data_IF_685831996550
#
_entry.id   IF_685831996550
#
_cell.length_a   1.000
_cell.length_b   1.000
_cell.length_c   1.000
_cell.angle_alpha   90.00
_cell.angle_beta   90.00
_cell.angle_gamma   90.00
#
_symmetry.space_group_name_H-M   'P 1'
#
loop_
_entity.id
_entity.type
_entity.pdbx_description
1 polymer ?
#
# COMPACT_ATOMS: atom_id res chain seq x y z
N UNK A 1 35.86 -18.85 -28.03
CA UNK A 1 34.69 -18.98 -27.38
C UNK A 1 34.78 -18.78 -25.87
N UNK A 2 35.48 -19.62 -25.84
CA UNK A 2 34.97 -20.43 -24.25
C UNK A 2 35.35 -19.41 -22.93
N UNK A 3 35.79 -18.70 -23.05
CA UNK A 3 36.57 -17.25 -21.83
C UNK A 3 35.76 -16.53 -21.43
N UNK A 4 34.63 -16.51 -22.32
CA UNK A 4 33.68 -15.11 -22.55
C UNK A 4 32.31 -15.89 -21.42
N UNK A 5 32.07 -17.17 -21.79
CA UNK A 5 31.11 -18.01 -20.98
C UNK A 5 31.66 -18.06 -19.60
N UNK A 6 32.52 -18.73 -19.39
CA UNK A 6 33.23 -18.80 -17.88
C UNK A 6 33.09 -17.62 -17.14
N UNK A 7 34.01 -16.55 -17.99
CA UNK A 7 33.45 -15.07 -16.83
C UNK A 7 32.13 -14.97 -16.62
N UNK A 8 31.27 -15.19 -17.83
CA UNK A 8 29.28 -13.98 -17.17
C UNK A 8 28.98 -15.54 -16.28
N UNK A 9 29.16 -16.58 -16.52
CA UNK A 9 29.05 -17.50 -15.69
C UNK A 9 29.75 -17.59 -13.96
N UNK A 10 30.91 -16.82 -14.13
CA UNK A 10 31.63 -16.71 -12.39
C UNK A 10 30.91 -15.15 -12.31
N UNK A 11 30.98 -14.15 -12.89
CA UNK A 11 30.15 -12.94 -12.29
C UNK A 11 28.59 -13.74 -12.11
N UNK A 12 27.24 -13.81 -12.71
CA UNK A 12 26.49 -14.25 -12.45
C UNK A 12 26.18 -14.75 -10.78
N UNK A 13 27.55 -15.83 -10.92
CA UNK A 13 27.33 -17.06 -9.76
C UNK A 13 27.82 -15.92 -7.97
N UNK A 14 28.93 -14.70 -8.77
CA UNK A 14 29.73 -13.79 -7.70
C UNK A 14 28.12 -13.47 -7.21
N UNK A 15 27.48 -12.21 -8.28
CA UNK A 15 26.61 -11.51 -8.37
C UNK A 15 25.12 -12.44 -6.91
N UNK A 16 25.11 -13.50 -7.24
CA UNK A 16 23.65 -14.08 -6.48
C UNK A 16 24.39 -14.46 -5.21
N UNK A 17 25.78 -14.91 -5.15
CA UNK A 17 26.31 -14.78 -3.21
C UNK A 17 26.15 -13.57 -2.74
N UNK A 18 26.20 -12.65 -3.90
CA UNK A 18 26.14 -11.04 -3.21
C UNK A 18 25.10 -10.72 -2.62
N UNK A 19 23.98 -10.85 -3.43
CA UNK A 19 22.54 -10.57 -2.99
C UNK A 19 22.34 -11.05 -2.07
N UNK A 20 22.51 -12.62 -1.71
CA UNK A 20 21.92 -13.58 -0.75
C UNK A 20 22.68 -13.27 0.57
N UNK A 21 24.16 -13.36 0.37
CA UNK A 21 24.94 -12.90 1.54
C UNK A 21 25.50 -11.97 2.45
N UNK A 22 24.98 -10.68 1.39
CA UNK A 22 25.42 -8.93 1.46
C UNK A 22 24.61 -8.56 1.63
N UNK A 23 23.72 -8.64 0.87
CA UNK A 23 22.54 -7.05 0.52
C UNK A 23 21.50 -7.59 0.78
N UNK A 24 21.05 -8.97 0.91
CA UNK A 24 20.14 -8.91 1.74
C UNK A 24 19.75 -9.14 3.16
N UNK A 25 20.72 -9.61 3.84
CA UNK A 25 20.85 -9.55 5.05
C UNK A 25 21.19 -7.74 5.46
N UNK A 26 22.14 -7.15 4.71
CA UNK A 26 21.98 -5.61 5.22
C UNK A 26 21.00 -4.94 4.96
N UNK A 27 20.02 -5.54 3.83
CA UNK A 27 18.48 -4.87 4.14
C UNK A 27 17.38 -5.47 5.34
N UNK A 28 18.03 -6.23 5.99
CA UNK A 28 17.15 -6.53 7.08
C UNK A 28 17.70 -5.21 8.59
N UNK A 29 16.51 -4.67 8.55
CA UNK A 29 16.17 -3.44 8.88
C UNK A 29 16.30 -3.75 10.78
N UNK A 30 16.21 -4.65 11.08
CA UNK A 30 16.09 -4.86 12.58
C UNK A 30 17.37 -5.12 13.24
N UNK A 31 18.50 -5.19 12.22
CA UNK A 31 19.66 -5.52 12.72
C UNK A 31 20.77 -4.64 11.64
N UNK A 32 20.53 -3.02 12.63
CA UNK A 32 21.88 -2.36 11.50
C UNK A 32 22.97 -2.82 11.40
N UNK A 33 23.52 -2.89 10.45
CA UNK A 33 25.14 -3.75 10.21
C UNK A 33 25.77 -2.62 9.43
N UNK A 34 26.97 -2.18 9.83
CA UNK A 34 28.17 -1.45 9.38
C UNK A 34 29.13 -2.02 8.13
N UNK A 35 29.28 -1.68 6.97
CA UNK A 35 29.67 -2.12 6.29
C UNK A 35 31.70 -1.29 6.47
N UNK A 36 33.02 -2.62 6.92
CA UNK A 36 33.87 -1.82 6.81
C UNK A 36 35.04 -2.87 5.98
N UNK A 37 35.89 -1.76 4.95
CA UNK A 37 36.48 -2.32 3.99
C UNK A 37 38.16 -2.27 4.92
N UNK A 38 38.40 -3.64 4.86
CA UNK A 38 39.60 -3.84 5.90
C UNK A 38 40.60 -4.38 3.82
N UNK A 39 41.83 -3.30 3.73
CA UNK A 39 43.10 -3.50 3.30
C UNK A 39 44.08 -3.75 3.76
N UNK A 40 44.24 -5.23 3.73
CA UNK A 40 45.65 -5.75 4.24
C UNK A 40 46.73 -5.63 2.82
N UNK A 41 47.56 -4.47 3.99
CA UNK A 41 48.55 -4.58 2.93
C UNK A 41 50.13 -5.42 3.41
N UNK A 42 49.99 -6.25 3.02
CA UNK A 42 51.23 -7.64 3.01
C UNK A 42 52.00 -7.57 1.54
N UNK A 43 53.49 -7.02 1.45
CA UNK A 43 54.21 -7.11 0.94
C UNK A 43 53.95 -7.76 -0.25
N UNK A 44 53.18 -7.85 -1.36
CA UNK A 44 53.30 -8.63 -1.98
C UNK A 44 52.16 -8.41 -3.04
N UNK A 45 51.85 -8.63 -4.37
CA UNK A 45 51.26 -7.74 -5.81
C UNK A 45 49.76 -8.25 -5.52
N UNK A 46 49.28 -9.17 -4.82
CA UNK A 46 47.83 -8.75 -4.33
C UNK A 46 47.49 -8.43 -2.81
N UNK A 47 46.76 -7.46 -2.96
CA UNK A 47 45.79 -6.77 -2.02
C UNK A 47 44.69 -7.41 -2.07
N UNK A 48 44.90 -8.39 -0.50
CA UNK A 48 43.43 -8.87 -0.44
C UNK A 48 42.33 -7.85 0.61
N UNK A 49 41.34 -7.84 -0.17
CA UNK A 49 40.71 -6.58 0.76
C UNK A 49 39.56 -7.38 1.33
N UNK A 50 38.96 -7.27 2.18
CA UNK A 50 37.75 -7.91 2.84
C UNK A 50 36.23 -7.45 3.31
N UNK A 51 36.00 -7.26 3.16
CA UNK A 51 34.52 -6.69 3.51
C UNK A 51 33.79 -7.12 4.33
N UNK A 52 33.98 -7.00 5.91
CA UNK A 52 33.41 -7.02 6.94
C UNK A 52 32.06 -6.26 6.99
N UNK A 53 31.18 -7.28 7.89
CA UNK A 53 29.40 -6.52 8.25
C UNK A 53 29.48 -7.08 9.52
N UNK A 54 29.26 -5.82 10.09
CA UNK A 54 29.57 -5.97 11.37
C UNK A 54 28.07 -5.66 12.10
N UNK A 55 27.49 -6.14 13.03
CA UNK A 55 26.37 -5.45 13.70
C UNK A 55 26.66 -4.16 14.17
N UNK A 56 25.74 -3.42 14.12
CA UNK A 56 25.86 -1.65 14.32
C UNK A 56 25.57 -2.05 16.08
N UNK A 57 26.56 -1.46 16.70
CA UNK A 57 26.20 -1.18 18.39
C UNK A 57 26.17 -0.39 18.44
N UNK A 58 25.41 1.30 18.50
CA UNK A 58 25.02 2.65 18.66
C UNK A 58 23.70 2.25 19.34
N UNK A 59 23.64 3.14 20.18
CA UNK A 59 22.08 3.59 20.64
C UNK A 59 21.10 3.72 19.89
N UNK A 60 20.02 3.39 20.26
CA UNK A 60 18.63 3.56 19.55
C UNK A 60 18.80 4.31 17.96
N UNK A 61 18.79 3.75 16.69
CA UNK A 61 18.32 4.35 15.90
C UNK A 61 16.69 4.48 15.55
N UNK A 62 16.11 5.63 15.99
CA UNK A 62 15.03 5.92 15.99
C UNK A 62 14.44 5.98 14.52
N UNK A 63 13.42 4.96 14.07
CA UNK A 63 13.36 5.15 12.45
C UNK A 63 14.32 4.90 11.00
N UNK A 64 13.86 4.63 10.45
CA UNK A 64 14.63 4.03 9.12
C UNK A 64 15.31 5.15 8.87
N UNK A 65 16.35 5.15 8.38
CA UNK A 65 17.25 6.22 8.29
C UNK A 65 17.92 5.70 6.95
N UNK A 66 17.74 6.47 5.58
CA UNK A 66 17.57 6.43 4.32
C UNK A 66 19.33 6.69 3.55
N UNK A 67 19.66 7.74 4.91
CA UNK A 67 21.32 8.18 4.67
C UNK A 67 21.78 7.07 5.06
N UNK A 68 21.96 6.34 6.09
CA UNK A 68 22.76 5.18 6.16
C UNK A 68 22.77 4.03 5.61
N UNK A 69 21.34 3.89 4.81
CA UNK A 69 21.25 2.52 3.79
C UNK A 69 21.56 2.90 2.74
N UNK A 70 21.62 4.19 1.89
CA UNK A 70 22.35 4.49 0.65
C UNK A 70 23.80 4.94 0.78
N UNK A 71 24.42 5.02 2.02
CA UNK A 71 25.50 4.99 2.22
C UNK A 71 26.47 3.52 2.16
N UNK A 72 25.47 2.48 3.03
CA UNK A 72 26.45 1.50 2.84
C UNK A 72 26.30 0.59 1.45
N UNK A 73 25.21 0.77 0.75
CA UNK A 73 24.95 0.67 -1.06
C UNK A 73 26.04 1.00 -1.14
N UNK A 74 26.46 2.45 -1.15
CA UNK A 74 27.72 3.04 -2.25
C UNK A 74 28.92 2.21 -1.57
N UNK A 75 29.39 2.04 -0.14
CA UNK A 75 30.40 1.30 0.08
C UNK A 75 31.04 -0.12 -0.44
N UNK A 76 29.56 -0.81 -0.51
CA UNK A 76 29.37 -2.34 -1.02
C UNK A 76 29.79 -1.90 -2.78
N UNK A 77 29.23 -1.21 -3.58
CA UNK A 77 29.54 -1.00 -4.91
C UNK A 77 30.59 -0.33 -4.98
N UNK A 78 31.15 0.48 -4.61
CA UNK A 78 32.32 0.70 -4.32
C UNK A 78 33.76 -0.36 -4.47
N UNK A 79 33.50 -1.10 -3.27
CA UNK A 79 34.11 -2.14 -3.14
C UNK A 79 33.85 -3.60 -4.06
N UNK A 80 32.73 -3.47 -4.75
CA UNK A 80 32.53 -4.68 -6.17
C UNK A 80 33.44 -3.59 -7.36
N UNK A 81 33.14 -2.64 -7.51
CA UNK A 81 34.06 -1.98 -8.62
C UNK A 81 34.89 -2.10 -8.32
N UNK A 82 36.06 -1.78 -7.35
CA UNK A 82 37.41 -1.83 -6.63
C UNK A 82 38.36 -3.36 -7.07
N UNK A 83 37.55 -4.23 -6.48
CA UNK A 83 38.08 -5.55 -5.99
C UNK A 83 37.34 -6.63 -6.75
N UNK A 84 36.31 -6.42 -7.17
CA UNK A 84 35.55 -7.65 -8.06
C UNK A 84 36.02 -7.66 -9.98
N UNK A 85 35.42 -6.20 -9.55
CA UNK A 85 35.02 -5.54 -11.76
C UNK A 85 36.72 -4.90 -11.65
N UNK A 86 37.77 -5.08 -10.94
CA UNK A 86 38.80 -4.52 -11.29
C UNK A 86 39.10 -3.46 -12.00
N UNK A 87 37.85 -2.16 -11.49
CA UNK A 87 38.55 -0.53 -12.26
C UNK A 87 37.54 -1.19 -13.41
N UNK A 88 37.07 -2.34 -14.19
CA UNK A 88 36.78 -2.47 -15.31
C UNK A 88 35.33 -2.34 -15.53
N UNK A 89 35.10 -0.77 -16.37
CA UNK A 89 33.78 -0.61 -16.59
C UNK A 89 32.68 -1.42 -17.69
N UNK A 90 33.16 -2.68 -17.93
CA UNK A 90 32.41 -2.94 -18.95
C UNK A 90 31.62 -4.12 -18.08
N UNK A 91 32.74 -4.31 -17.17
CA UNK A 91 32.39 -5.79 -16.28
C UNK A 91 32.20 -5.38 -15.15
N UNK A 92 31.90 -4.38 -14.68
CA UNK A 92 30.90 -3.24 -13.69
C UNK A 92 29.72 -3.25 -14.47
N UNK A 93 29.16 -3.03 -15.61
CA UNK A 93 27.98 -3.02 -16.22
C UNK A 93 27.00 -4.23 -16.52
N UNK A 94 27.96 -5.54 -17.21
CA UNK A 94 28.14 -6.77 -17.08
C UNK A 94 27.11 -7.21 -15.25
N UNK A 95 28.05 -6.49 -14.14
CA UNK A 95 27.61 -7.29 -13.11
C UNK A 95 26.76 -6.06 -12.27
N UNK A 96 25.98 -5.27 -13.06
CA UNK A 96 25.06 -4.37 -12.65
C UNK A 96 23.49 -4.80 -13.07
N UNK A 97 23.92 -5.05 -14.29
CA UNK A 97 22.72 -6.29 -15.28
C UNK A 97 21.99 -6.81 -14.59
N UNK A 98 23.09 -7.68 -13.59
CA UNK A 98 22.52 -8.49 -13.26
C UNK A 98 22.27 -8.92 -11.79
N UNK A 99 22.05 -7.66 -10.63
CA UNK A 99 22.41 -7.36 -9.75
C UNK A 99 21.21 -6.51 -9.46
N UNK A 100 20.86 -5.23 -9.99
CA UNK A 100 20.53 -4.22 -10.50
C UNK A 100 19.00 -4.18 -9.66
N UNK A 101 18.29 -5.20 -10.82
CA UNK A 101 16.85 -5.01 -10.84
C UNK A 101 16.78 -5.86 -9.16
N UNK A 102 17.78 -6.92 -9.02
CA UNK A 102 16.96 -7.26 -7.59
C UNK A 102 17.57 -6.52 -6.45
N UNK A 103 18.13 -5.69 -6.33
CA UNK A 103 18.79 -5.14 -5.41
C UNK A 103 18.18 -3.63 -5.21
N UNK A 104 17.30 -3.47 -6.59
CA UNK A 104 16.40 -2.24 -6.75
C UNK A 104 15.10 -2.91 -5.93
N UNK A 105 14.48 -3.92 -6.41
CA UNK A 105 13.73 -4.46 -5.93
C UNK A 105 13.17 -4.75 -4.47
N UNK A 106 15.03 -5.07 -3.88
CA UNK A 106 14.84 -4.90 -1.95
C UNK A 106 14.83 -4.10 -1.79
N UNK A 107 15.74 -2.35 -2.19
CA UNK A 107 15.26 -1.45 -1.30
C UNK A 107 14.10 -0.94 -1.42
N UNK A 108 13.14 -0.90 -2.51
CA UNK A 108 11.71 -0.70 -2.98
C UNK A 108 11.23 -1.32 -1.66
N UNK A 109 10.78 -2.66 -1.29
CA UNK A 109 10.32 -3.38 -0.62
C UNK A 109 10.38 -3.28 0.60
N UNK A 110 12.02 -3.38 1.05
CA UNK A 110 12.62 -3.25 2.73
C UNK A 110 12.49 -1.74 3.40
N UNK A 111 12.27 -0.53 2.11
CA UNK A 111 12.83 0.57 3.08
C UNK A 111 11.45 1.72 2.68
N UNK A 112 11.62 1.72 1.13
CA UNK A 112 10.74 2.73 0.32
C UNK A 112 9.20 2.46 0.33
N UNK A 113 8.78 1.50 -0.10
CA UNK A 113 7.65 1.60 0.18
C UNK A 113 7.29 1.12 2.09
N UNK A 114 7.92 1.07 2.93
CA UNK A 114 8.23 1.62 4.54
C UNK A 114 8.11 2.98 5.03
N UNK A 115 8.93 3.76 4.24
CA UNK A 115 8.84 4.94 4.40
C UNK A 115 7.38 6.10 3.67
N UNK A 116 6.93 5.31 2.41
CA UNK A 116 5.85 5.95 2.81
C UNK A 116 4.90 6.38 3.73
N UNK A 117 4.83 7.87 3.88
CA UNK A 117 3.79 8.24 5.30
C UNK A 117 2.50 7.67 4.81
N UNK A 118 2.24 7.90 5.98
CA UNK A 118 0.70 7.38 6.23
C UNK A 118 -0.17 8.49 6.52
N UNK A 119 0.26 9.93 5.99
CA UNK A 119 -0.73 10.82 6.38
C UNK A 119 -0.45 11.42 5.13
N UNK A 120 -1.39 12.56 4.64
CA UNK A 120 -1.27 13.32 3.14
C UNK A 120 -0.32 14.66 3.43
N UNK A 121 -0.44 15.01 4.65
CA UNK A 121 0.29 16.70 5.10
C UNK A 121 2.03 16.22 5.28
N UNK A 122 2.16 14.98 5.30
CA UNK A 122 3.82 14.45 5.39
C UNK A 122 4.21 13.69 3.75
N UNK A 123 3.73 14.02 3.00
CA UNK A 123 3.99 13.52 1.65
C UNK A 123 5.29 14.71 1.32
N UNK A 124 5.35 16.03 1.95
CA UNK A 124 5.93 17.06 1.63
C UNK A 124 7.72 16.27 2.30
N UNK A 125 7.52 15.96 3.13
CA UNK A 125 9.07 15.50 4.06
C UNK A 125 9.69 14.33 3.32
N UNK A 126 8.44 13.29 2.29
CA UNK A 126 9.12 12.13 1.32
C UNK A 126 10.10 13.09 0.72
N UNK A 127 10.52 14.24 -0.11
CA UNK A 127 11.35 14.91 -0.82
C UNK A 127 12.41 14.88 -0.42
N UNK A 128 12.92 14.82 0.78
CA UNK A 128 14.31 14.31 0.85
C UNK A 128 14.89 13.12 0.52
N UNK A 129 13.93 11.82 1.00
CA UNK A 129 14.03 10.56 0.08
C UNK A 129 14.02 10.52 -1.30
N UNK A 130 13.49 11.51 -1.93
CA UNK A 130 13.14 11.56 -3.20
C UNK A 130 15.21 12.15 -3.65
N UNK A 131 15.25 13.00 -3.12
CA UNK A 131 16.53 13.58 -3.58
C UNK A 131 17.85 12.53 -3.51
N UNK A 132 17.39 11.78 -1.98
CA UNK A 132 18.88 10.19 -1.61
C UNK A 132 18.29 9.38 -2.20
N UNK A 133 17.39 9.06 -3.07
CA UNK A 133 17.19 8.49 -4.00
C UNK A 133 17.84 8.37 -5.43
N UNK A 134 17.88 9.34 -6.22
CA UNK A 134 18.17 10.08 -7.10
C UNK A 134 19.70 10.73 -7.48
N UNK A 135 20.30 11.23 -5.82
CA UNK A 135 21.68 11.15 -5.98
C UNK A 135 22.08 9.33 -5.74
N UNK A 136 21.82 8.78 -5.35
CA UNK A 136 22.27 7.01 -5.08
C UNK A 136 22.05 6.78 -6.73
N UNK A 137 20.90 6.41 -7.75
CA UNK A 137 20.68 6.35 -8.72
C UNK A 137 22.05 6.81 -9.71
N UNK A 138 22.52 8.50 -9.49
CA UNK A 138 23.13 9.56 -9.87
C UNK A 138 24.83 8.56 -9.85
N UNK A 139 25.35 8.28 -8.39
CA UNK A 139 26.37 7.29 -7.94
C UNK A 139 26.43 6.09 -8.63
N UNK A 140 25.81 5.40 -9.01
CA UNK A 140 25.53 4.00 -9.29
C UNK A 140 25.84 4.36 -11.08
N UNK A 141 25.21 5.45 -11.68
CA UNK A 141 25.81 6.03 -13.21
C UNK A 141 27.52 6.04 -12.98
N UNK A 142 27.44 7.25 -12.61
CA UNK A 142 29.05 7.14 -12.51
C UNK A 142 30.22 6.15 -12.36
N UNK A 143 29.64 5.11 -11.49
CA UNK A 143 30.50 3.87 -11.63
C UNK A 143 30.27 3.12 -12.74
N UNK A 144 29.56 3.57 -13.55
CA UNK A 144 28.45 2.33 -14.92
C UNK A 144 27.99 0.71 -14.24
N UNK A 145 27.54 1.17 -12.93
CA UNK A 145 26.83 -0.22 -12.04
C UNK A 145 24.99 0.05 -12.82
N UNK A 146 24.96 0.87 -13.51
CA UNK A 146 23.56 1.55 -14.20
C UNK A 146 24.14 2.00 -15.46
N UNK A 147 22.87 1.30 -16.55
CA UNK A 147 23.13 2.62 -17.27
C UNK A 147 22.55 3.91 -17.54
N UNK A 148 23.26 4.99 -17.98
CA UNK A 148 23.30 6.50 -18.04
C UNK A 148 22.14 6.92 -18.89
N UNK A 149 21.71 5.93 -19.96
CA UNK A 149 20.64 5.90 -20.88
C UNK A 149 19.53 5.31 -20.62
N UNK A 150 19.31 4.23 -19.85
CA UNK A 150 17.99 3.32 -20.02
C UNK A 150 17.35 3.97 -18.78
N UNK A 151 16.23 4.79 -19.25
CA UNK A 151 15.08 5.19 -17.84
C UNK A 151 14.80 4.16 -17.38
N UNK A 152 14.83 2.73 -17.28
CA UNK A 152 14.43 1.64 -16.78
C UNK A 152 15.13 1.24 -15.52
N UNK A 153 16.50 1.74 -15.96
CA UNK A 153 17.81 1.70 -14.41
C UNK A 153 17.25 2.55 -13.63
N UNK A 154 16.44 3.90 -13.65
CA UNK A 154 15.89 4.37 -12.79
C UNK A 154 14.91 4.17 -11.81
N UNK A 155 15.25 2.48 -11.20
CA UNK A 155 13.62 2.32 -10.43
C UNK A 155 13.06 2.56 -9.13
N UNK A 156 14.89 3.50 -8.44
CA UNK A 156 14.55 4.71 -7.23
C UNK A 156 13.66 5.93 -7.30
N UNK A 157 14.45 6.17 -8.23
CA UNK A 157 13.71 7.49 -8.62
C UNK A 157 12.07 7.55 -9.15
N UNK A 158 12.35 6.63 -10.01
CA UNK A 158 10.92 6.56 -10.48
C UNK A 158 9.57 6.02 -9.22
N UNK A 159 9.89 5.16 -8.20
CA UNK A 159 8.99 4.87 -7.58
C UNK A 159 9.13 6.32 -6.59
N UNK A 160 10.23 7.14 -5.85
CA UNK A 160 9.73 7.90 -5.34
C UNK A 160 9.03 9.19 -5.81
N UNK A 161 9.22 9.49 -7.29
CA UNK A 161 8.73 10.39 -8.07
C UNK A 161 6.91 9.81 -7.63
N UNK A 162 6.01 9.04 -7.94
CA UNK A 162 5.18 8.38 -7.64
C UNK A 162 4.92 8.03 -6.19
N UNK A 163 5.56 8.39 -5.10
CA UNK A 163 5.20 8.30 -3.74
C UNK A 163 3.84 8.34 -3.71
N UNK A 164 3.31 10.03 -4.45
CA UNK A 164 1.34 10.19 -4.12
C UNK A 164 0.17 8.95 -4.51
N UNK A 165 1.19 8.30 -5.56
CA UNK A 165 0.55 7.49 -6.14
C UNK A 165 0.14 5.71 -5.44
N UNK A 166 1.26 5.60 -4.91
CA UNK A 166 1.87 4.08 -3.55
C UNK A 166 1.01 4.60 -2.21
N UNK A 167 1.34 6.00 -2.00
CA UNK A 167 0.10 6.47 -0.83
C UNK A 167 -1.29 6.07 -0.90
N UNK A 168 -1.87 6.40 -2.06
CA UNK A 168 -3.34 6.94 -2.19
C UNK A 168 -4.00 5.05 -2.65
N UNK A 169 -2.83 4.34 -3.50
CA UNK A 169 -3.16 2.63 -3.03
C UNK A 169 -3.30 2.25 -1.52
N UNK A 170 -1.85 2.70 -1.43
CA UNK A 170 -2.04 1.89 0.46
C UNK A 170 -3.34 2.35 1.38
N UNK A 171 -3.89 3.70 1.15
CA UNK A 171 -4.99 3.90 2.05
C UNK A 171 -6.10 3.61 1.13
N UNK A 172 -6.73 3.48 -0.10
CA UNK A 172 -7.19 2.53 -0.65
C UNK A 172 -7.65 1.48 0.05
N UNK A 173 -6.64 0.38 0.32
CA UNK A 173 -6.12 -0.95 0.67
C UNK A 173 -7.13 -1.22 1.80
N UNK A 174 -6.23 0.56 2.91
CA UNK A 174 -6.83 0.17 3.76
C UNK A 174 -8.34 0.59 4.23
N UNK A 175 -8.71 1.40 3.83
CA UNK A 175 -9.89 1.80 3.48
C UNK A 175 -11.11 0.70 3.72
N UNK A 176 -10.90 -0.24 2.64
CA UNK A 176 -11.43 -1.20 1.68
C UNK A 176 -11.54 -2.75 2.56
N UNK A 177 -9.86 -2.70 3.60
CA UNK A 177 -9.80 -3.28 4.61
C UNK A 177 -10.78 -3.13 5.75
N UNK A 178 -10.84 -1.94 6.23
CA UNK A 178 -11.98 -1.49 6.92
C UNK A 178 -13.26 -1.73 7.01
N UNK A 179 -13.29 -1.35 5.64
CA UNK A 179 -14.94 -1.98 5.15
C UNK A 179 -15.19 -3.10 5.09
N UNK A 180 -14.63 -3.99 4.85
CA UNK A 180 -14.58 -5.06 5.28
C UNK A 180 -14.75 -5.91 6.33
N UNK A 181 -14.12 -5.65 6.87
CA UNK A 181 -13.94 -5.66 8.53
C UNK A 181 -15.33 -5.40 9.00
N UNK A 182 -16.11 -4.35 9.07
CA UNK A 182 -17.28 -3.69 9.39
C UNK A 182 -18.19 -5.02 8.76
N UNK A 183 -18.05 -5.17 8.11
CA UNK A 183 -19.29 -5.82 6.94
C UNK A 183 -19.22 -7.04 7.32
N UNK A 184 -18.19 -8.26 7.92
CA UNK A 184 -17.72 -9.59 7.89
C UNK A 184 -18.20 -9.53 9.41
N UNK A 185 -17.80 -8.12 10.14
CA UNK A 185 -18.23 -8.13 11.64
C UNK A 185 -19.71 -7.80 11.97
N UNK A 186 -20.51 -7.62 10.74
CA UNK A 186 -22.13 -7.22 11.13
C UNK A 186 -22.40 -8.73 11.86
N UNK A 187 -23.31 -8.68 13.02
CA UNK A 187 -23.99 -10.14 13.24
C UNK A 187 -25.50 -9.41 12.85
N UNK A 188 -25.78 -8.27 12.71
CA UNK A 188 -27.16 -7.62 12.74
C UNK A 188 -28.03 -7.98 14.01
N UNK A 189 -27.15 -7.81 15.28
CA UNK A 189 -27.82 -7.85 15.89
C UNK A 189 -28.47 -6.02 16.18
N UNK A 190 -29.64 -6.05 17.24
CA UNK A 190 -30.35 -4.54 17.45
C UNK A 190 -29.38 -3.69 18.55
N UNK A 191 -28.95 -2.30 17.98
CA UNK A 191 -28.32 -2.09 18.94
C UNK A 191 -29.07 -2.20 20.38
N UNK A 192 -28.27 -2.31 21.40
CA UNK A 192 -28.52 -2.10 22.57
C UNK A 192 -28.86 -1.62 23.18
N UNK A 193 -30.58 -0.78 23.43
CA UNK A 193 -30.59 0.96 23.68
C UNK A 193 -31.10 -0.01 25.68
N UNK A 194 -30.61 0.84 26.70
CA UNK A 194 -30.63 0.47 27.26
C UNK A 194 -32.08 0.49 28.36
N UNK A 195 -33.22 0.98 27.76
CA UNK A 195 -34.33 0.75 28.32
C UNK A 195 -35.53 0.28 27.66
N UNK A 196 -35.59 -0.51 26.30
CA UNK A 196 -36.80 -0.59 26.09
C UNK A 196 -37.02 -2.21 25.81
N UNK A 197 -37.37 -2.72 26.72
CA UNK A 197 -38.10 -4.16 26.64
C UNK A 197 -39.44 -4.11 25.84
N UNK A 198 -39.93 -5.02 25.64
CA UNK A 198 -40.62 -5.71 24.80
C UNK A 198 -42.00 -5.44 23.34
N UNK A 199 -40.96 -4.25 22.76
CA UNK A 199 -41.60 -3.96 21.53
C UNK A 199 -40.37 -3.50 20.15
N UNK A 200 -39.33 -4.36 20.34
CA UNK A 200 -38.11 -4.15 18.96
C UNK A 200 -38.81 -4.68 17.79
N UNK A 201 -40.09 -5.51 17.59
CA UNK A 201 -41.35 -5.56 16.57
C UNK A 201 -41.58 -4.50 15.81
N UNK A 202 -42.26 -3.65 16.63
CA UNK A 202 -42.89 -2.50 16.41
C UNK A 202 -41.93 -0.98 15.93
N UNK A 203 -40.90 -1.20 16.73
CA UNK A 203 -39.59 -0.13 16.05
C UNK A 203 -39.15 -0.09 15.25
N UNK A 204 -39.02 -1.68 14.58
CA UNK A 204 -38.46 -1.99 13.36
C UNK A 204 -39.68 -1.41 12.06
N UNK A 205 -40.78 -1.32 12.23
CA UNK A 205 -42.16 -0.88 11.18
C UNK A 205 -42.62 0.57 11.65
N UNK A 206 -41.66 1.27 12.66
CA UNK A 206 -42.18 2.75 12.62
C UNK A 206 -41.88 3.64 11.80
N UNK A 207 -42.68 4.11 10.56
CA UNK A 207 -41.67 4.76 9.23
C UNK A 207 -41.05 6.09 9.59
N UNK A 208 -40.64 6.74 10.69
CA UNK A 208 -40.26 7.47 11.91
C UNK A 208 -38.91 7.15 12.15
N UNK A 209 -38.68 6.14 12.67
CA UNK A 209 -37.57 5.85 12.64
C UNK A 209 -36.98 4.22 12.40
N UNK A 210 -36.03 3.99 11.05
CA UNK A 210 -35.34 2.98 10.76
C UNK A 210 -34.63 2.62 11.53
N UNK A 211 -34.63 1.25 12.21
CA UNK A 211 -33.25 0.67 12.61
C UNK A 211 -32.40 0.41 11.76
N UNK A 212 -31.19 0.68 11.60
CA UNK A 212 -30.11 0.80 10.92
C UNK A 212 -29.48 -0.13 11.68
N UNK A 213 -28.33 -1.45 10.97
CA UNK A 213 -27.14 -1.81 11.26
C UNK A 213 -25.98 -0.99 11.94
N UNK A 214 -25.41 -1.36 12.59
CA UNK A 214 -24.47 -0.56 13.38
C UNK A 214 -23.16 -0.45 12.19
N UNK A 215 -23.01 -1.64 11.62
CA UNK A 215 -22.17 -1.84 10.23
C UNK A 215 -22.40 -0.90 9.55
N UNK A 216 -23.61 -0.73 9.03
CA UNK A 216 -24.10 0.34 7.97
C UNK A 216 -23.87 1.55 7.91
N UNK A 217 -24.32 2.01 9.65
CA UNK A 217 -23.69 2.97 9.90
C UNK A 217 -22.04 3.70 9.94
N UNK A 218 -21.21 2.84 10.89
CA UNK A 218 -20.00 2.77 10.51
C UNK A 218 -19.14 3.04 9.15
N UNK A 219 -20.26 1.91 7.96
CA UNK A 219 -19.63 1.98 6.95
C UNK A 219 -19.92 3.77 6.16
N UNK A 220 -20.82 4.18 5.80
CA UNK A 220 -21.44 5.47 5.99
C UNK A 220 -20.61 6.64 6.63
N UNK A 221 -19.87 6.87 7.72
CA UNK A 221 -19.28 7.36 8.56
C UNK A 221 -18.14 7.20 7.94
N UNK A 222 -17.68 5.90 7.74
CA UNK A 222 -16.03 5.52 6.76
C UNK A 222 -16.11 6.20 5.33
N UNK A 223 -17.40 6.39 4.66
CA UNK A 223 -17.70 6.43 3.61
C UNK A 223 -17.35 8.41 3.51
N UNK A 224 -17.64 8.68 4.65
CA UNK A 224 -17.75 10.25 4.75
C UNK A 224 -16.57 11.11 4.93
N UNK A 225 -15.54 9.90 5.64
CA UNK A 225 -14.66 10.48 6.29
C UNK A 225 -13.34 10.67 5.09
N UNK A 226 -13.27 9.71 4.09
CA UNK A 226 -12.93 9.28 2.86
C UNK A 226 -13.55 10.49 2.15
N UNK A 227 -14.29 10.71 2.23
CA UNK A 227 -14.99 11.89 0.84
C UNK A 227 -14.46 13.28 1.53
N UNK A 228 -14.04 13.68 2.44
CA UNK A 228 -13.56 14.83 3.34
C UNK A 228 -12.14 15.15 2.85
N UNK A 229 -11.67 13.66 3.10
CA UNK A 229 -9.84 13.68 2.42
C UNK A 229 -9.91 13.47 1.26
N UNK A 230 -10.75 13.27 0.22
CA UNK A 230 -10.58 13.43 -1.60
C UNK A 230 -10.95 15.07 -1.27
N UNK A 231 -11.37 15.74 -0.48
CA UNK A 231 -11.98 17.37 -0.63
C UNK A 231 -10.05 17.81 -0.52
N UNK A 232 -9.70 17.57 -0.11
CA UNK A 232 -8.27 17.85 0.82
C UNK A 232 -6.87 17.68 -0.19
N UNK A 233 -7.12 16.47 -0.88
CA UNK A 233 -6.17 15.66 -1.79
C UNK A 233 -5.60 16.20 -3.37
N UNK A 234 -4.39 16.17 -3.50
CA UNK A 234 -4.32 16.30 -4.54
C UNK A 234 -5.37 15.84 -5.35
N UNK A 235 -5.10 16.09 -6.63
CA UNK A 235 -5.98 15.80 -7.93
C UNK A 235 -5.85 13.77 -8.04
N UNK A 236 -4.21 13.10 -8.21
CA UNK A 236 -3.81 12.04 -8.36
C UNK A 236 -4.78 11.06 -6.99
N UNK A 237 -4.01 11.67 -6.31
CA UNK A 237 -4.63 10.87 -4.56
C UNK A 237 -6.06 10.97 -4.28
N UNK A 238 -7.20 11.98 -4.77
CA UNK A 238 -7.86 12.13 -4.51
C UNK A 238 -9.21 11.42 -5.40
N UNK A 239 -8.31 10.61 -6.96
CA UNK A 239 -8.79 9.37 -7.39
C UNK A 239 -9.69 8.21 -6.81
N UNK A 240 -7.97 7.68 -6.46
CA UNK A 240 -7.89 6.84 -5.70
C UNK A 240 -8.67 6.80 -4.29
N UNK A 241 -9.05 7.88 -3.45
CA UNK A 241 -10.11 7.57 -2.38
C UNK A 241 -11.32 7.87 -2.57
N UNK A 242 -12.13 8.28 -3.41
CA UNK A 242 -12.70 8.25 -4.38
C UNK A 242 -13.45 6.82 -5.00
N UNK A 243 -12.75 6.30 -5.47
CA UNK A 243 -12.81 4.49 -6.07
C UNK A 243 -12.47 3.72 -4.67
N UNK A 244 -11.73 4.18 -3.71
CA UNK A 244 -11.94 3.68 -2.23
C UNK A 244 -13.24 3.58 -1.55
N UNK A 245 -13.92 4.71 -1.44
CA UNK A 245 -15.40 5.04 -1.25
C UNK A 245 -16.35 4.43 -1.47
N UNK A 246 -16.23 4.40 -3.20
CA UNK A 246 -17.06 3.65 -3.80
C UNK A 246 -17.85 2.27 -3.91
N UNK A 247 -16.07 1.57 -3.58
CA UNK A 247 -15.69 0.12 -3.97
C UNK A 247 -16.29 -0.01 -2.15
N UNK A 248 -16.01 0.59 -1.35
CA UNK A 248 -16.71 0.23 -0.51
C UNK A 248 -18.24 0.17 0.19
N UNK A 249 -18.73 0.70 -0.85
CA UNK A 249 -20.54 0.46 -0.88
C UNK A 249 -20.50 -0.85 -1.80
N UNK A 250 -19.71 -0.80 -2.73
CA UNK A 250 -20.42 -1.99 -3.70
C UNK A 250 -19.71 -3.81 -2.57
N UNK A 251 -18.68 -3.42 -1.57
CA UNK A 251 -18.31 -4.37 -0.50
C UNK A 251 -19.81 -4.82 0.20
N UNK A 252 -20.86 -3.70 0.55
CA UNK A 252 -21.71 -4.43 1.42
C UNK A 252 -23.23 -5.02 0.71
N UNK A 253 -23.09 -4.63 -0.76
CA UNK A 253 -23.77 -5.05 -1.73
C UNK A 253 -23.44 -6.66 -2.05
N UNK A 254 -22.68 -6.58 -2.17
CA UNK A 254 -21.79 -8.22 -2.93
C UNK A 254 -21.85 -9.00 -1.65
N UNK A 255 -21.48 -8.51 0.10
CA UNK A 255 -21.00 -9.76 1.14
C UNK A 255 -22.57 -9.69 1.49
N UNK A 256 -23.02 -8.84 1.91
CA UNK A 256 -24.18 -9.03 2.74
C UNK A 256 -25.27 -10.27 2.69
N UNK A 257 -25.98 -10.18 1.01
CA UNK A 257 -26.67 -11.53 0.86
C UNK A 257 -25.79 -12.96 0.86
N UNK A 258 -24.94 -12.86 0.82
CA UNK A 258 -24.22 -13.72 1.06
C UNK A 258 -24.25 -14.56 2.43
N UNK A 259 -24.02 -13.44 3.08
CA UNK A 259 -24.30 -13.81 4.62
C UNK A 259 -25.74 -13.91 4.96
N UNK A 260 -26.37 -13.61 4.26
CA UNK A 260 -28.16 -13.84 4.86
C UNK A 260 -28.43 -15.26 4.71
N UNK A 261 -27.81 -15.88 3.32
CA UNK A 261 -27.96 -17.31 3.31
C UNK A 261 -27.50 -18.50 4.30
N UNK A 262 -26.77 -17.70 4.95
CA UNK A 262 -25.65 -18.48 6.11
C UNK A 262 -26.84 -18.59 7.84
N UNK A 263 -27.33 -17.57 7.75
CA UNK A 263 -28.32 -16.85 9.12
C UNK A 263 -29.71 -17.90 8.94
N UNK A 264 -29.50 -19.12 9.14
CA UNK A 264 -31.13 -19.84 9.28
C UNK A 264 -31.80 -19.37 10.36
N UNK A 265 -31.27 -19.16 11.57
CA UNK A 265 -32.03 -19.41 12.61
C UNK A 265 -33.00 -18.04 12.98
N UNK A 266 -32.16 -16.65 12.19
CA UNK A 266 -33.49 -15.69 12.57
C UNK A 266 -33.29 -15.20 10.94
N UNK A 267 -33.77 -15.64 10.03
CA UNK A 267 -34.09 -14.65 8.49
C UNK A 267 -34.96 -13.48 8.74
N UNK A 268 -35.91 -13.58 9.06
CA UNK A 268 -37.10 -12.73 9.24
C UNK A 268 -36.32 -11.36 9.99
N UNK A 269 -36.09 -11.31 10.60
CA UNK A 269 -35.60 -9.93 11.83
C UNK A 269 -34.04 -9.01 10.87
N UNK A 270 -33.11 -10.49 10.33
CA UNK A 270 -32.22 -10.25 9.79
C UNK A 270 -32.33 -9.38 8.10
N UNK A 271 -33.43 -10.15 7.86
CA UNK A 271 -33.76 -9.60 6.10
C UNK A 271 -34.36 -8.18 6.50
N UNK A 272 -35.26 -7.79 7.99
CA UNK A 272 -35.74 -6.54 7.87
C UNK A 272 -34.93 -5.56 7.76
N UNK A 273 -33.48 -5.51 9.25
CA UNK A 273 -32.58 -4.87 9.15
C UNK A 273 -31.48 -4.44 7.86
N UNK A 274 -31.67 -5.98 6.78
CA UNK A 274 -30.78 -5.89 5.38
C UNK A 274 -31.36 -4.93 4.95
N UNK A 275 -33.22 -4.36 4.84
CA UNK A 275 -33.88 -3.90 3.64
C UNK A 275 -33.44 -2.42 4.42
N UNK A 276 -33.66 -2.37 5.74
CA UNK A 276 -33.55 -0.66 6.23
C UNK A 276 -32.19 -0.75 6.14
N UNK A 277 -30.90 -1.20 6.54
CA UNK A 277 -29.72 -0.71 5.95
C UNK A 277 -29.46 -0.40 4.05
N UNK A 278 -30.01 -1.06 3.53
CA UNK A 278 -30.02 -0.84 1.82
C UNK A 278 -31.07 0.14 1.69
N UNK A 279 -31.92 0.54 2.16
CA UNK A 279 -32.74 1.58 2.03
C UNK A 279 -32.15 3.09 2.67
N UNK A 280 -31.41 2.78 3.53
CA UNK A 280 -30.84 3.96 4.62
C UNK A 280 -29.59 4.39 3.34
N UNK A 281 -28.84 3.13 3.37
CA UNK A 281 -27.81 3.09 2.27
C UNK A 281 -27.63 4.21 0.93
N UNK A 282 -28.53 3.92 0.68
CA UNK A 282 -29.57 3.98 -0.89
C UNK A 282 -29.59 5.83 -0.52
N UNK A 283 -30.30 6.19 0.38
CA UNK A 283 -30.77 7.69 0.59
C UNK A 283 -29.51 8.36 0.78
N UNK A 284 -28.42 8.41 1.80
CA UNK A 284 -27.73 8.64 2.38
C UNK A 284 -26.49 8.86 0.92
N UNK A 285 -26.57 7.57 -0.03
CA UNK A 285 -25.31 7.64 -1.37
C UNK A 285 -26.25 9.09 -1.94
N UNK A 286 -27.34 8.98 -2.00
CA UNK A 286 -27.76 10.03 -3.05
C UNK A 286 -27.55 11.98 -2.06
N UNK A 287 -27.77 12.35 -1.02
CA UNK A 287 -27.19 13.18 -0.12
C UNK A 287 -25.21 13.58 -0.73
N UNK A 288 -24.60 12.22 -0.69
CA UNK A 288 -23.44 12.58 -0.96
C UNK A 288 -22.34 12.78 -2.41
N UNK A 289 -23.34 13.26 -3.57
CA UNK A 289 -23.42 13.99 -4.54
C UNK A 289 -23.39 15.69 -4.13
N UNK A 290 -24.74 15.69 -3.20
CA UNK A 290 -25.06 17.20 -3.04
C UNK A 290 -24.09 17.65 -1.88
N UNK A 291 -23.52 16.99 -0.92
CA UNK A 291 -22.79 17.61 0.03
C UNK A 291 -21.41 17.63 -0.63
N UNK A 292 -20.55 16.68 -1.31
CA UNK A 292 -19.28 16.92 -1.45
C UNK A 292 -18.97 17.09 -3.01
N UNK A 293 -19.61 16.93 -3.88
CA UNK A 293 -19.77 17.48 -5.51
C UNK A 293 -19.09 19.10 -5.56
N UNK A 294 -19.47 20.07 -4.69
CA UNK A 294 -18.73 21.54 -4.75
C UNK A 294 -16.99 21.61 -4.55
N UNK A 295 -17.10 20.92 -3.69
CA UNK A 295 -15.47 20.52 -3.03
C UNK A 295 -14.51 20.05 -3.65
N UNK A 296 -15.13 18.90 -4.42
CA UNK A 296 -14.06 17.63 -5.10
C UNK A 296 -13.17 18.18 -6.63
N UNK A 297 -12.23 17.54 -6.30
CA UNK A 297 -11.14 18.14 -7.43
C UNK A 297 -12.04 17.86 -8.87
N UNK A 298 -11.46 18.55 -9.75
CA UNK A 298 -12.17 18.47 -11.46
C UNK A 298 -12.03 16.99 -11.69
N UNK A 299 -10.77 15.97 -11.64
CA UNK A 299 -10.54 14.94 -12.53
C UNK A 299 -11.51 13.84 -11.66
N UNK A 300 -12.31 14.49 -10.47
CA UNK A 300 -12.95 13.76 -9.21
C UNK A 300 -14.82 14.16 -10.00
N UNK A 301 -14.83 15.47 -9.90
CA UNK A 301 -16.49 15.95 -10.06
C UNK A 301 -17.01 15.33 -11.38
N UNK A 302 -16.60 15.44 -12.29
CA UNK A 302 -17.10 14.65 -13.58
C UNK A 302 -17.22 13.13 -13.95
N UNK A 303 -16.35 12.28 -12.86
CA UNK A 303 -16.80 11.01 -12.13
C UNK A 303 -17.26 10.96 -11.49
N UNK A 304 -17.76 10.94 -10.49
CA UNK A 304 -18.57 11.27 -8.88
C UNK A 304 -20.01 11.13 -8.68
N UNK A 305 -19.97 9.68 -9.38
CA UNK A 305 -21.40 9.33 -9.83
C UNK A 305 -21.49 7.99 -8.44
N UNK A 306 -22.26 8.74 -7.57
CA UNK A 306 -22.87 7.43 -6.74
C UNK A 306 -24.06 7.30 -6.56
N UNK A 307 -25.07 7.99 -7.42
CA UNK A 307 -26.29 7.75 -7.58
C UNK A 307 -26.82 6.56 -8.46
N UNK A 308 -25.94 6.23 -9.06
CA UNK A 308 -25.93 4.32 -9.75
C UNK A 308 -25.93 3.66 -8.89
N UNK A 309 -25.44 3.55 -7.41
CA UNK A 309 -25.24 2.62 -6.42
C UNK A 309 -26.67 2.40 -6.17
N UNK A 310 -27.67 3.75 -5.37
CA UNK A 310 -29.01 4.36 -4.83
C UNK A 310 -29.86 2.74 -5.24
N UNK A 311 -30.42 2.74 -6.85
CA UNK A 311 -31.20 1.85 -7.44
C UNK A 311 -31.03 0.67 -7.16
N UNK A 312 -29.63 0.09 -7.08
CA UNK A 312 -29.10 -1.80 -6.80
C UNK A 312 -29.33 -1.83 -5.82
N UNK A 313 -29.11 -0.81 -4.74
CA UNK A 313 -29.31 -0.88 -3.15
C UNK A 313 -30.68 -0.93 -2.73
N UNK A 314 -31.66 -0.06 -3.56
CA UNK A 314 -33.10 -0.46 -3.24
C UNK A 314 -33.46 -1.82 -4.32
N UNK A 315 -32.91 -2.43 -5.32
CA UNK A 315 -33.64 -3.79 -5.59
C UNK A 315 -33.11 -5.00 -4.79
N UNK A 316 -31.59 -4.86 -3.94
CA UNK A 316 -31.57 -5.17 -3.07
C UNK A 316 -32.20 -5.82 -1.95
N UNK A 317 -32.99 -4.30 -0.92
CA UNK A 317 -33.54 -4.38 -0.58
C UNK A 317 -34.95 -4.64 -0.42
N UNK A 318 -35.64 -4.91 -2.06
CA UNK A 318 -36.79 -5.37 -2.85
C UNK A 318 -36.76 -6.68 -2.36
N UNK A 319 -35.51 -7.45 -3.39
CA UNK A 319 -35.49 -9.02 -3.54
C UNK A 319 -35.74 -9.89 -1.92
N UNK A 320 -34.09 -9.10 -1.06
CA UNK A 320 -34.61 -9.87 -0.08
C UNK A 320 -35.74 -10.03 1.02
N UNK A 321 -36.60 -8.94 1.00
CA UNK A 321 -37.98 -9.02 1.24
C UNK A 321 -39.44 -10.08 0.47
N UNK A 322 -39.10 -10.15 -0.68
CA UNK A 322 -39.93 -10.89 -1.29
C UNK A 322 -39.21 -12.25 -1.01
N UNK A 323 -37.88 -12.76 -1.02
CA UNK A 323 -37.52 -14.25 -0.66
C UNK A 323 -38.03 -14.66 0.48
N UNK A 324 -37.56 -13.67 1.69
CA UNK A 324 -37.93 -14.47 2.98
C UNK A 324 -39.74 -13.82 3.29
N UNK A 325 -40.10 -13.38 3.10
CA UNK A 325 -41.94 -12.95 3.42
C UNK A 325 -42.72 -13.16 2.17
N UNK A 326 -42.85 -14.57 1.71
CA UNK A 326 -43.75 -14.76 0.20
C UNK A 326 -45.72 -14.16 0.68
N UNK A 327 -46.05 -13.77 1.53
CA UNK A 327 -47.49 -13.40 1.82
C UNK A 327 -47.12 -11.97 2.10
N UNK A 328 -45.99 -10.75 1.73
CA UNK A 328 -45.71 -9.77 1.80
C UNK A 328 -45.85 -9.14 0.61
#
# INVERSE_FOLDING_TARGET
MDVLDILDYGLARTADSIIKHVIDPAMNLKVPASFIVEANKNSGENCDAVLRILPYLGSEINGLDGEALFSRMIILVNFIFKHICLENGQWMRLFGKLTWPRMSDLIISNFLNKVVPDDASKLSDFRRIVSMSSEFEKTLKDIMFISASDKKDQRLSNFADNVETHFALRKKIEILGKARKLILQCDFTLPQDDGVSDCVVDLLFLSEKCVVSEAASQLMKLVHHTLQDVCLSSPRVALEFYHGARDALLFYEAIIPVKLDRQLDNITLVAVLMHNDCLYLSQEILGLAFEYRPHLPSCVNDHAVFVDLAPRLRLLAKENIVETCPYC
#
